data_IF_801264859168
#
_entry.id   IF_801264859168
#
_cell.length_a   1.000
_cell.length_b   1.000
_cell.length_c   1.000
_cell.angle_alpha   90.00
_cell.angle_beta   90.00
_cell.angle_gamma   90.00
#
_symmetry.space_group_name_H-M   'P 1'
#
loop_
_entity.id
_entity.type
_entity.pdbx_description
1 polymer ?
#
# COMPACT_ATOMS: atom_id res chain seq x y z
N UNK A 1 -1.92 -8.53 -19.12
CA UNK A 1 -3.00 -8.39 -18.35
C UNK A 1 -2.83 -7.41 -17.20
N UNK A 2 -3.87 -6.67 -16.82
CA UNK A 2 -3.31 -5.76 -15.49
C UNK A 2 -3.01 -6.38 -14.70
N UNK A 3 -1.99 -6.46 -13.43
CA UNK A 3 -1.16 -6.79 -12.51
C UNK A 3 -1.37 -6.22 -11.45
N UNK A 4 -1.74 -6.36 -10.16
CA UNK A 4 -2.41 -5.52 -9.11
C UNK A 4 -0.74 -5.79 -7.98
N UNK A 5 -0.40 -5.00 -7.24
CA UNK A 5 0.03 -4.82 -5.78
C UNK A 5 -0.76 -4.41 -5.29
N UNK A 6 -1.22 -5.51 -3.72
CA UNK A 6 -2.13 -5.35 -2.82
C UNK A 6 -1.46 -5.00 -1.66
N UNK A 7 -1.94 -4.37 -0.61
CA UNK A 7 -1.18 -4.08 0.85
C UNK A 7 -2.17 -4.00 1.58
N UNK A 8 -1.88 -4.77 2.98
CA UNK A 8 -2.83 -4.02 3.94
C UNK A 8 -2.16 -3.70 5.39
N UNK A 9 -2.12 -2.63 5.68
CA UNK A 9 -0.94 -1.81 6.58
C UNK A 9 -1.51 -1.24 7.73
N UNK A 10 -1.30 -2.08 8.98
CA UNK A 10 -1.57 -1.04 9.85
C UNK A 10 -0.33 0.27 9.99
N UNK A 11 -1.44 1.50 10.50
CA UNK A 11 -1.30 2.91 10.64
C UNK A 11 -1.41 3.35 12.18
N UNK A 12 -0.81 3.64 12.91
CA UNK A 12 -1.03 4.24 14.05
C UNK A 12 -2.15 5.17 13.65
N UNK A 13 -2.97 5.72 14.79
CA UNK A 13 -4.33 6.91 14.54
C UNK A 13 -3.92 8.16 14.06
N UNK A 14 -3.01 8.61 14.87
CA UNK A 14 -1.89 9.56 15.19
C UNK A 14 -1.44 10.11 14.01
N UNK A 15 -1.27 9.00 12.97
CA UNK A 15 -0.40 9.00 11.76
C UNK A 15 -0.98 8.98 10.66
N UNK A 16 -2.52 9.49 10.62
CA UNK A 16 -3.28 9.56 9.15
C UNK A 16 -2.82 10.53 8.20
N UNK A 17 -2.17 11.70 9.02
CA UNK A 17 -1.94 12.82 7.85
C UNK A 17 -0.63 12.51 6.89
N UNK A 18 0.45 12.44 8.25
CA UNK A 18 1.48 11.55 7.98
C UNK A 18 1.80 10.76 6.76
N UNK A 19 0.72 9.53 6.94
CA UNK A 19 0.88 8.68 6.01
C UNK A 19 0.37 8.81 4.76
N UNK A 20 -0.83 9.54 4.64
CA UNK A 20 -1.54 10.28 3.66
C UNK A 20 -0.41 11.41 2.52
N UNK A 21 0.52 12.05 3.23
CA UNK A 21 1.83 13.05 3.08
C UNK A 21 2.57 12.09 2.01
N UNK A 22 3.15 11.32 2.88
CA UNK A 22 4.06 9.98 2.18
C UNK A 22 3.63 9.12 1.30
N UNK A 23 2.01 9.32 0.90
CA UNK A 23 1.77 8.16 0.12
C UNK A 23 1.37 8.92 -1.08
N UNK A 24 0.89 10.74 -1.04
CA UNK A 24 0.61 11.54 -1.97
C UNK A 24 2.15 11.88 -2.56
N UNK A 25 3.32 11.85 -2.02
CA UNK A 25 5.27 11.84 -2.65
C UNK A 25 5.30 10.35 -3.34
N UNK A 26 4.78 9.36 -2.57
CA UNK A 26 5.05 7.77 -3.36
C UNK A 26 4.58 7.69 -4.42
N UNK A 27 3.23 8.17 -4.24
CA UNK A 27 2.47 7.80 -5.44
C UNK A 27 2.54 8.28 -7.17
N UNK A 28 3.39 9.35 -7.60
CA UNK A 28 3.87 9.92 -8.23
C UNK A 28 5.19 9.49 -8.70
N UNK A 29 5.62 8.50 -8.17
CA UNK A 29 7.01 8.11 -8.66
C UNK A 29 6.69 6.53 -9.18
N UNK A 30 5.63 5.92 -8.23
CA UNK A 30 5.69 4.71 -8.93
C UNK A 30 4.93 4.64 -10.65
N UNK A 31 4.21 6.09 -10.73
CA UNK A 31 3.50 6.14 -11.79
C UNK A 31 4.40 6.77 -12.90
N UNK A 32 5.42 7.15 -12.83
CA UNK A 32 6.88 7.53 -13.22
C UNK A 32 7.79 6.24 -14.18
N UNK A 33 7.14 5.13 -12.92
CA UNK A 33 8.13 4.16 -13.46
C UNK A 33 6.60 3.10 -13.78
N UNK A 34 5.51 3.16 -14.49
CA UNK A 34 4.91 2.42 -15.12
C UNK A 34 3.79 2.11 -14.45
N UNK A 35 3.63 2.44 -12.97
CA UNK A 35 1.96 2.10 -12.48
C UNK A 35 1.03 2.95 -13.39
N UNK A 36 -0.34 2.48 -13.42
CA UNK A 36 -1.25 3.11 -14.06
C UNK A 36 -2.20 3.99 -12.71
N UNK A 37 -2.27 3.12 -11.75
CA UNK A 37 -2.99 3.93 -10.73
C UNK A 37 -1.85 3.75 -9.06
N UNK A 38 -2.15 4.39 -8.30
CA UNK A 38 -2.06 4.31 -6.94
C UNK A 38 -3.28 4.93 -6.66
N UNK A 39 -3.67 3.60 -5.12
CA UNK A 39 -4.99 3.86 -4.56
C UNK A 39 -4.98 3.99 -2.97
N UNK A 40 -4.65 4.48 -1.89
CA UNK A 40 -4.66 4.71 -0.26
C UNK A 40 -6.37 4.64 0.28
N UNK A 41 -6.72 3.91 0.98
CA UNK A 41 -7.56 3.64 1.87
C UNK A 41 -7.92 3.61 3.08
N UNK A 42 -7.87 4.66 3.86
CA UNK A 42 -8.46 4.30 5.13
C UNK A 42 -9.61 3.55 5.77
N UNK A 43 -9.54 3.47 6.79
CA UNK A 43 -10.14 2.25 6.94
C UNK A 43 -11.43 2.87 8.17
N UNK A 44 -12.77 2.60 7.58
CA UNK A 44 -13.96 3.43 8.22
C UNK A 44 -14.73 2.51 8.85
N UNK A 45 -15.29 1.49 8.24
CA UNK A 45 -16.15 0.13 8.67
C UNK A 45 -15.76 -1.20 8.52
N UNK A 46 -14.40 -1.47 9.19
CA UNK A 46 -13.92 -2.80 9.03
C UNK A 46 -14.58 -3.62 10.56
N UNK A 47 -15.47 -4.83 9.72
CA UNK A 47 -16.11 -5.71 10.63
C UNK A 47 -15.70 -6.56 11.04
N UNK A 48 -15.58 -6.88 12.26
CA UNK A 48 -14.72 -7.79 12.68
C UNK A 48 -15.30 -9.19 12.16
N UNK A 49 -14.19 -10.20 12.13
CA UNK A 49 -14.31 -11.05 11.60
C UNK A 49 -14.57 -12.27 12.72
N UNK A 50 -15.10 -13.64 12.53
CA UNK A 50 -15.06 -14.82 13.58
C UNK A 50 -14.26 -15.22 14.05
N UNK A 51 -12.64 -15.11 12.68
CA UNK A 51 -11.82 -16.03 12.31
C UNK A 51 -10.72 -15.13 12.06
N UNK A 52 -11.08 -14.44 11.17
CA UNK A 52 -9.82 -13.25 10.79
C UNK A 52 -10.97 -11.91 10.30
N UNK A 53 -10.17 -11.02 10.03
CA UNK A 53 -10.75 -9.89 9.81
C UNK A 53 -9.46 -8.58 8.81
N UNK A 54 -9.49 -7.86 8.74
CA UNK A 54 -8.59 -6.58 8.08
C UNK A 54 -7.78 -6.43 9.21
N UNK A 55 -8.21 -5.92 10.47
CA UNK A 55 -7.36 -5.89 11.98
C UNK A 55 -6.50 -7.09 12.19
N UNK A 56 -7.29 -8.17 12.02
CA UNK A 56 -6.22 -9.25 12.71
C UNK A 56 -5.28 -9.85 11.85
N UNK A 57 -5.44 -9.54 10.18
CA UNK A 57 -4.90 -9.93 9.61
C UNK A 57 -3.10 -9.23 9.19
N UNK A 58 -3.14 -8.25 10.16
CA UNK A 58 -1.87 -7.08 10.12
C UNK A 58 -1.91 -7.17 11.93
N UNK A 59 -2.50 -8.09 12.51
CA UNK A 59 -2.11 -7.89 14.31
C UNK A 59 -2.52 -5.99 14.45
N UNK A 60 -3.01 -5.61 13.92
CA UNK A 60 -3.89 -4.22 14.36
C UNK A 60 -4.02 -3.99 16.07
N UNK A 61 -2.89 -3.24 16.38
CA UNK A 61 -3.53 -2.52 18.08
C UNK A 61 -4.07 -2.06 17.97
N UNK A 62 -4.99 -1.33 19.06
CA UNK A 62 -6.48 -0.70 19.39
C UNK A 62 -6.30 0.76 19.03
N UNK A 63 -4.68 1.45 18.73
CA UNK A 63 -4.94 2.37 18.86
C UNK A 63 -4.19 2.31 17.34
N UNK A 64 -4.14 1.44 16.49
CA UNK A 64 -4.08 1.14 14.52
C UNK A 64 -5.49 0.84 14.36
N UNK A 65 -5.15 2.02 12.81
CA UNK A 65 -6.29 1.58 11.60
C UNK A 65 -5.54 0.97 10.68
N UNK A 66 -6.52 0.31 9.71
CA UNK A 66 -5.80 -0.38 8.39
C UNK A 66 -6.20 0.36 7.40
N UNK A 67 -5.27 0.61 6.92
CA UNK A 67 -5.18 0.72 5.38
C UNK A 67 -4.75 -0.46 4.53
N UNK A 68 -6.02 -0.14 3.24
CA UNK A 68 -5.93 -0.97 2.70
C UNK A 68 -5.72 -0.03 1.21
N UNK A 69 -4.56 -1.09 0.38
CA UNK A 69 -4.17 -0.14 -1.21
C UNK A 69 -3.51 -0.65 -1.78
N UNK A 70 -3.57 -0.65 -3.09
CA UNK A 70 -3.16 -0.82 -4.33
C UNK A 70 -2.19 -0.54 -5.40
N UNK A 71 -1.48 -0.74 -6.18
CA UNK A 71 -0.65 -0.23 -7.33
C UNK A 71 -1.39 -1.16 -8.30
N UNK A 72 -1.69 -0.57 -9.65
CA UNK A 72 -2.23 -1.01 -10.65
C UNK A 72 -1.02 -1.03 -11.51
N UNK A 73 -0.20 -1.88 -12.54
CA UNK A 73 0.17 -2.08 -13.38
C UNK A 73 -0.64 -2.30 -14.75
N UNK A 74 0.24 -2.44 -16.04
CA UNK A 74 -0.29 -2.84 -17.06
C UNK A 74 0.14 -4.33 -17.33
N UNK A 75 0.94 -4.88 -16.77
CA UNK A 75 1.31 -6.09 -17.06
C UNK A 75 2.41 -6.46 -15.55
N UNK A 76 2.76 -7.48 -15.24
CA UNK A 76 3.58 -8.24 -14.35
C UNK A 76 5.29 -7.52 -15.06
N UNK A 77 5.53 -7.67 -16.31
CA UNK A 77 6.94 -6.94 -16.09
C UNK A 77 7.09 -5.53 -16.27
N UNK A 78 6.40 -5.07 -16.48
CA UNK A 78 5.83 -3.65 -16.22
C UNK A 78 6.12 -3.38 -14.84
N UNK A 79 5.34 -4.44 -14.17
CA UNK A 79 5.74 -3.78 -12.41
C UNK A 79 7.06 -4.65 -12.19
N UNK A 80 7.72 -5.50 -12.40
CA UNK A 80 8.39 -5.98 -11.79
C UNK A 80 10.03 -5.06 -12.10
N UNK A 81 10.04 -4.30 -12.93
CA UNK A 81 10.98 -2.86 -13.31
C UNK A 81 11.19 -1.99 -12.98
N UNK A 82 9.28 -1.76 -12.85
CA UNK A 82 9.24 -0.69 -12.33
C UNK A 82 9.42 -0.42 -10.69
N UNK A 83 8.79 -1.60 -9.93
CA UNK A 83 9.03 -2.33 -8.21
C UNK A 83 10.89 -1.95 -8.08
N UNK A 84 11.86 -2.49 -9.28
CA UNK A 84 13.13 -2.37 -9.43
C UNK A 84 13.40 -0.88 -9.12
N UNK A 85 13.12 -0.11 -10.07
CA UNK A 85 13.79 1.23 -10.09
C UNK A 85 12.92 2.08 -9.09
N UNK A 86 11.66 2.00 -8.23
CA UNK A 86 11.33 1.77 -6.96
C UNK A 86 12.24 2.13 -5.80
N UNK A 87 12.59 0.92 -5.62
CA UNK A 87 13.69 0.46 -5.18
C UNK A 87 14.71 1.62 -4.28
N UNK A 88 15.25 1.45 -5.65
CA UNK A 88 16.36 2.10 -6.27
C UNK A 88 16.58 3.62 -6.19
N UNK A 89 15.16 3.92 -6.38
CA UNK A 89 15.21 5.48 -6.01
C UNK A 89 15.49 6.70 -5.28
N UNK A 90 16.48 7.33 -5.25
CA UNK A 90 17.15 8.62 -3.76
C UNK A 90 15.86 8.88 -3.48
N UNK A 91 14.62 9.37 -3.73
CA UNK A 91 13.26 10.07 -3.58
C UNK A 91 12.77 8.95 -2.47
N UNK A 92 12.92 7.35 -2.84
CA UNK A 92 12.09 6.81 -1.93
C UNK A 92 13.00 6.26 -0.72
N UNK A 93 14.05 6.74 -0.39
CA UNK A 93 14.85 5.75 0.59
C UNK A 93 14.10 7.14 1.71
N UNK A 94 14.17 5.87 2.84
CA UNK A 94 13.57 6.60 3.94
C UNK A 94 15.48 7.78 4.66
N UNK A 95 14.33 8.75 4.54
CA UNK A 95 15.71 10.03 5.51
C UNK A 95 15.96 9.35 6.74
N UNK A 96 17.13 9.60 6.75
CA UNK A 96 18.10 9.29 8.69
C UNK A 96 17.59 9.86 9.55
N UNK A 97 16.89 9.32 10.69
CA UNK A 97 16.26 10.19 11.83
C UNK A 97 14.68 9.56 11.32
N UNK A 98 13.96 9.89 10.34
CA UNK A 98 12.66 9.80 9.69
C UNK A 98 11.87 8.28 10.38
N UNK A 99 11.19 8.48 10.75
CA UNK A 99 10.24 7.02 11.43
C UNK A 99 9.20 6.77 10.38
N UNK A 100 8.79 5.37 9.54
CA UNK A 100 7.63 5.76 9.01
C UNK A 100 6.79 5.56 9.75
N UNK A 101 5.72 6.28 8.83
CA UNK A 101 4.18 6.61 9.99
C UNK A 101 3.12 5.41 10.04
N UNK A 102 3.74 4.27 9.44
CA UNK A 102 3.37 2.40 9.86
C UNK A 102 4.01 1.62 10.22
N UNK A 103 3.26 0.48 10.48
CA UNK A 103 4.33 -0.58 11.33
C UNK A 103 4.50 -1.70 9.79
N UNK A 104 6.07 -1.18 9.59
CA UNK A 104 6.22 -2.29 8.07
C UNK A 104 6.43 -3.48 8.46
N UNK A 105 6.65 -4.34 9.67
CA UNK A 105 7.01 -5.36 10.23
C UNK A 105 5.45 -6.23 10.22
N UNK A 106 4.74 -5.31 10.08
CA UNK A 106 3.12 -6.24 10.33
C UNK A 106 2.28 -6.13 8.91
N UNK A 107 2.97 -5.43 7.77
CA UNK A 107 2.44 -4.71 6.18
C UNK A 107 2.20 -6.18 5.67
N UNK A 108 1.27 -6.48 5.03
CA UNK A 108 0.86 -7.55 4.02
C UNK A 108 1.33 -7.10 2.96
N UNK A 109 1.60 -7.83 1.94
CA UNK A 109 1.86 -7.40 0.65
C UNK A 109 1.76 -8.78 -0.49
N UNK A 110 1.21 -8.58 -1.81
CA UNK A 110 1.54 -9.66 -2.54
C UNK A 110 1.24 -9.01 -4.33
N UNK A 111 1.83 -9.67 -4.80
CA UNK A 111 0.89 -9.60 -6.15
C UNK A 111 -0.24 -10.87 -6.87
N UNK A 112 -0.76 -9.84 -7.52
CA UNK A 112 -2.21 -10.91 -8.37
C UNK A 112 -2.40 -10.47 -9.27
N UNK A 113 -2.67 -11.24 -10.58
CA UNK A 113 -3.26 -11.15 -11.69
C UNK A 113 -4.69 -10.74 -11.45
N UNK A 114 -5.54 -9.96 -12.84
CA UNK A 114 -6.57 -9.57 -12.26
C UNK A 114 -7.42 -10.67 -13.39
N UNK A 115 -8.69 -11.14 -12.23
CA UNK A 115 -9.51 -11.79 -12.51
C UNK A 115 -10.92 -12.01 -13.33
N UNK A 116 -11.32 -10.82 -12.63
CA UNK A 116 -12.28 -9.89 -13.26
C UNK A 116 -12.37 -8.35 -13.04
N UNK A 117 -12.62 -7.38 -13.86
CA UNK A 117 -12.88 -6.03 -14.08
C UNK A 117 -13.29 -5.65 -14.85
N UNK A 118 -14.76 -5.03 -14.18
CA UNK A 118 -15.80 -4.58 -14.49
C UNK A 118 -15.92 -2.98 -14.36
N UNK A 119 -16.22 -2.24 -14.93
CA UNK A 119 -17.06 -0.93 -14.86
C UNK A 119 -18.47 -0.62 -14.81
N UNK A 120 -19.23 0.42 -14.78
CA UNK A 120 -20.44 0.79 -14.65
C UNK A 120 -20.67 2.12 -15.79
#
# INVERSE_FOLDING_TARGET
MSYMDGFVIPVPKGNRERYRELAAFAAPIFIEYGALRVVECWGNDIKPGKVNDFRTAVIAQEDEEVVFSWIEWPDKATRDAGAEKVMKDERMQPKEGEDMPFIGARLIYGGFEVLVDESA
#
